data_IF_783628384562
#
_entry.id   IF_783628384562
#
_cell.length_a   1.000
_cell.length_b   1.000
_cell.length_c   1.000
_cell.angle_alpha   90.00
_cell.angle_beta   90.00
_cell.angle_gamma   90.00
#
_symmetry.space_group_name_H-M   'P 1'
#
loop_
_entity.id
_entity.type
_entity.pdbx_description
1 polymer ?
#
# COMPACT_ATOMS: atom_id res chain seq x y z
N UNK A 1 15.32 -15.51 -32.61
CA UNK A 1 14.92 -15.64 -31.63
C UNK A 1 15.67 -16.48 -30.86
N UNK A 2 16.78 -15.88 -29.86
CA UNK A 2 17.48 -16.75 -29.56
C UNK A 2 16.93 -17.35 -28.16
N UNK A 3 16.76 -18.77 -28.32
CA UNK A 3 16.33 -19.80 -27.62
C UNK A 3 17.52 -19.87 -26.34
N UNK A 4 17.69 -19.46 -25.17
CA UNK A 4 18.42 -20.03 -24.51
C UNK A 4 18.62 -21.40 -23.78
N UNK A 5 19.17 -22.56 -24.86
CA UNK A 5 19.49 -23.78 -23.99
C UNK A 5 20.25 -24.22 -22.61
N UNK A 6 19.52 -24.02 -21.87
CA UNK A 6 20.52 -24.33 -20.66
C UNK A 6 21.51 -23.92 -19.88
N UNK A 7 21.95 -22.73 -19.82
CA UNK A 7 23.09 -21.96 -19.85
C UNK A 7 22.54 -20.22 -19.00
N UNK A 8 23.26 -19.94 -18.09
CA UNK A 8 23.15 -18.29 -17.91
C UNK A 8 23.50 -17.12 -18.95
N UNK A 9 22.77 -16.58 -19.59
CA UNK A 9 23.30 -15.62 -20.84
C UNK A 9 24.67 -14.68 -20.14
N UNK A 10 25.67 -15.01 -20.67
CA UNK A 10 26.78 -14.42 -20.76
C UNK A 10 26.29 -12.83 -21.28
N UNK A 11 26.40 -12.45 -20.01
CA UNK A 11 25.88 -10.41 -20.62
C UNK A 11 27.59 -9.96 -20.70
N UNK A 12 28.47 -9.85 -20.44
CA UNK A 12 29.65 -9.52 -20.54
C UNK A 12 29.93 -9.91 -21.78
N UNK A 13 29.89 -11.64 -22.56
CA UNK A 13 30.07 -11.54 -24.06
C UNK A 13 29.47 -10.51 -24.68
N UNK A 14 27.75 -10.67 -24.54
CA UNK A 14 26.40 -10.27 -25.13
C UNK A 14 27.02 -8.46 -25.82
N UNK A 15 27.60 -7.88 -24.55
CA UNK A 15 28.09 -6.41 -24.51
C UNK A 15 29.27 -6.16 -25.42
N UNK A 16 29.93 -7.05 -24.75
CA UNK A 16 31.34 -7.19 -25.95
C UNK A 16 31.22 -7.26 -27.69
N UNK A 17 30.33 -8.16 -27.73
CA UNK A 17 29.92 -8.24 -29.68
C UNK A 17 28.65 -7.13 -29.97
N UNK A 18 28.76 -6.60 -28.86
CA UNK A 18 27.29 -5.15 -29.53
C UNK A 18 26.22 -6.56 -29.75
N UNK A 19 25.74 -7.50 -29.04
CA UNK A 19 24.48 -7.87 -29.43
C UNK A 19 23.35 -7.48 -28.61
N UNK A 20 22.83 -6.75 -29.39
CA UNK A 20 21.80 -5.45 -28.28
C UNK A 20 20.55 -6.54 -28.64
N UNK A 21 20.21 -7.55 -29.44
CA UNK A 21 19.13 -8.20 -29.69
C UNK A 21 19.13 -9.28 -28.09
N UNK A 22 20.62 -10.02 -27.91
CA UNK A 22 20.17 -10.68 -27.09
C UNK A 22 20.33 -10.33 -25.89
N UNK A 23 20.87 -8.64 -25.07
CA UNK A 23 20.86 -8.31 -23.88
C UNK A 23 19.43 -7.74 -23.96
N UNK A 24 18.61 -7.26 -25.07
CA UNK A 24 17.28 -7.00 -25.21
C UNK A 24 16.52 -8.39 -24.45
N UNK A 25 16.64 -9.88 -25.28
CA UNK A 25 16.55 -10.66 -24.57
C UNK A 25 16.18 -11.23 -23.51
N UNK A 26 17.55 -11.04 -22.85
CA UNK A 26 18.21 -11.04 -21.57
C UNK A 26 17.06 -10.27 -20.57
N UNK A 27 16.53 -9.37 -20.87
CA UNK A 27 15.54 -8.20 -20.04
C UNK A 27 14.47 -9.31 -19.91
N UNK A 28 14.12 -10.53 -20.16
CA UNK A 28 13.15 -11.30 -20.02
C UNK A 28 13.58 -12.51 -18.77
N UNK A 29 14.31 -12.54 -18.31
CA UNK A 29 14.90 -13.44 -17.72
C UNK A 29 14.19 -13.82 -16.39
N UNK A 30 13.82 -15.16 -15.72
CA UNK A 30 13.51 -15.28 -14.52
C UNK A 30 14.44 -14.71 -13.19
N UNK A 31 15.19 -14.48 -13.39
CA UNK A 31 16.68 -13.47 -12.14
C UNK A 31 16.83 -12.48 -12.51
N UNK A 32 15.91 -11.53 -11.63
CA UNK A 32 16.36 -10.16 -11.91
C UNK A 32 18.01 -9.62 -11.47
N UNK A 33 18.57 -10.57 -11.16
CA UNK A 33 20.51 -10.06 -11.43
C UNK A 33 20.66 -9.92 -12.79
N UNK A 34 20.25 -11.23 -13.30
CA UNK A 34 20.30 -11.20 -15.26
C UNK A 34 19.70 -9.54 -15.60
N UNK A 35 18.63 -9.89 -15.82
CA UNK A 35 17.72 -8.56 -15.48
C UNK A 35 18.72 -6.84 -15.88
N UNK A 36 19.19 -6.81 -14.59
CA UNK A 36 19.98 -5.59 -13.93
C UNK A 36 20.82 -5.67 -14.97
N UNK A 37 22.17 -6.84 -14.67
CA UNK A 37 23.55 -6.89 -15.57
C UNK A 37 23.10 -6.25 -16.78
N UNK A 38 21.70 -6.61 -17.33
CA UNK A 38 21.77 -6.68 -19.20
C UNK A 38 21.07 -4.99 -19.33
N UNK A 39 20.23 -4.55 -18.49
CA UNK A 39 19.71 -3.29 -18.48
C UNK A 39 21.19 -2.23 -18.46
N UNK A 40 22.39 -2.33 -17.32
CA UNK A 40 23.37 -2.21 -17.43
C UNK A 40 24.30 -2.37 -18.51
N UNK A 41 24.25 -3.23 -19.11
CA UNK A 41 25.07 -3.48 -20.10
C UNK A 41 24.54 -2.38 -21.45
N UNK A 42 23.17 -2.51 -21.58
CA UNK A 42 22.60 -1.53 -22.59
C UNK A 42 23.01 -0.33 -22.18
N UNK A 43 23.15 0.08 -21.14
CA UNK A 43 23.52 1.82 -20.73
C UNK A 43 24.94 1.99 -20.94
N UNK A 44 25.90 0.65 -20.77
CA UNK A 44 27.01 1.21 -20.75
C UNK A 44 27.32 1.37 -22.34
N UNK A 45 26.55 0.92 -23.23
CA UNK A 45 26.57 0.50 -24.33
C UNK A 45 26.12 2.30 -25.00
N UNK A 46 25.55 3.20 -24.49
CA UNK A 46 25.42 4.24 -24.49
C UNK A 46 24.47 4.72 -25.89
N UNK A 47 24.88 5.50 -26.93
CA UNK A 47 23.88 6.34 -27.70
C UNK A 47 24.28 5.23 -28.96
N UNK A 48 25.08 4.33 -29.29
CA UNK A 48 25.07 3.38 -30.12
C UNK A 48 23.70 1.90 -29.73
N UNK A 49 23.19 1.90 -28.27
CA UNK A 49 22.27 1.24 -28.18
C UNK A 49 20.93 1.70 -28.40
N UNK A 50 20.83 3.31 -28.68
CA UNK A 50 19.87 4.18 -28.63
C UNK A 50 18.12 3.54 -29.88
N UNK A 51 18.91 3.07 -30.72
CA UNK A 51 17.73 3.13 -31.60
C UNK A 51 17.18 1.62 -31.85
N UNK A 52 18.16 0.30 -31.01
CA UNK A 52 17.75 -0.97 -30.31
C UNK A 52 16.42 -0.71 -29.57
N UNK A 53 16.84 0.37 -27.85
CA UNK A 53 16.07 0.93 -27.61
C UNK A 53 14.61 1.12 -27.50
N UNK A 54 14.51 1.96 -28.00
CA UNK A 54 13.82 3.00 -28.86
C UNK A 54 12.75 2.28 -29.21
N UNK A 55 13.21 1.47 -30.14
CA UNK A 55 12.46 0.47 -30.98
C UNK A 55 11.45 -0.78 -30.30
N UNK A 56 12.26 -1.52 -29.20
CA UNK A 56 11.81 -2.53 -27.97
C UNK A 56 11.34 -1.88 -26.83
N UNK A 57 10.87 -0.20 -26.32
CA UNK A 57 10.03 0.14 -25.77
C UNK A 57 8.83 -0.13 -25.59
N UNK A 58 8.05 -0.74 -26.47
CA UNK A 58 6.49 -1.23 -26.79
C UNK A 58 6.79 -2.32 -26.88
N UNK A 59 7.70 -3.23 -26.07
CA UNK A 59 7.49 -4.52 -26.03
C UNK A 59 6.21 -4.71 -25.08
N UNK A 60 5.69 -6.45 -25.19
CA UNK A 60 4.52 -6.45 -24.75
C UNK A 60 5.22 -7.33 -23.09
N UNK A 61 5.86 -7.62 -22.90
CA UNK A 61 6.67 -8.14 -22.23
C UNK A 61 6.98 -7.02 -20.51
N UNK A 62 6.60 -7.22 -19.61
CA UNK A 62 6.43 -6.00 -18.84
C UNK A 62 8.20 -5.66 -18.66
N UNK A 63 8.82 -6.77 -18.30
CA UNK A 63 10.15 -6.52 -17.45
C UNK A 63 11.33 -5.87 -18.48
N UNK A 64 11.08 -6.83 -19.92
CA UNK A 64 11.45 -5.84 -20.93
C UNK A 64 11.31 -4.19 -21.19
N UNK A 65 10.01 -3.85 -20.95
CA UNK A 65 9.81 -2.43 -20.81
C UNK A 65 10.73 -1.36 -19.65
N UNK A 66 10.65 -1.79 -18.75
CA UNK A 66 11.17 -1.54 -17.29
C UNK A 66 12.93 -1.39 -17.57
N UNK A 67 13.46 -2.48 -17.68
CA UNK A 67 15.01 -2.73 -17.90
C UNK A 67 15.65 -1.48 -19.53
N UNK A 68 14.70 -1.15 -20.27
CA UNK A 68 14.58 -0.76 -21.43
C UNK A 68 14.92 1.05 -20.57
N UNK A 69 13.75 1.23 -20.15
CA UNK A 69 13.45 2.11 -19.32
C UNK A 69 14.75 2.74 -18.88
N UNK A 70 15.31 1.79 -17.46
CA UNK A 70 16.63 1.87 -16.67
C UNK A 70 17.19 2.40 -17.55
N UNK A 71 17.90 1.65 -18.38
CA UNK A 71 19.20 1.75 -19.74
C UNK A 71 18.72 3.35 -19.97
N UNK A 72 17.57 3.52 -20.55
CA UNK A 72 17.52 4.98 -21.18
C UNK A 72 17.46 6.32 -20.02
N UNK A 73 17.41 5.76 -19.31
CA UNK A 73 17.55 7.04 -17.63
C UNK A 73 18.82 7.03 -17.47
N UNK A 74 19.43 6.26 -17.53
CA UNK A 74 21.30 5.76 -17.32
C UNK A 74 22.08 6.48 -18.46
N UNK A 75 21.61 6.78 -19.47
CA UNK A 75 21.92 6.84 -21.41
C UNK A 75 21.83 8.13 -21.09
N UNK A 76 20.56 8.90 -20.29
CA UNK A 76 20.40 10.58 -20.87
C UNK A 76 20.00 11.22 -21.81
N UNK A 77 19.76 9.99 -23.16
CA UNK A 77 20.26 10.72 -24.32
C UNK A 77 18.80 11.45 -24.45
N UNK A 78 17.96 12.79 -25.07
CA UNK A 78 17.08 13.43 -25.32
C UNK A 78 16.36 13.51 -26.48
N UNK A 79 16.58 12.35 -27.00
CA UNK A 79 15.95 11.01 -27.88
C UNK A 79 14.51 10.28 -27.08
N UNK A 80 15.48 10.04 -26.05
CA UNK A 80 14.46 8.95 -25.08
C UNK A 80 13.42 10.08 -24.35
N UNK A 81 13.43 11.25 -24.67
CA UNK A 81 12.26 11.56 -23.75
C UNK A 81 10.77 11.76 -23.98
N UNK A 82 10.40 12.40 -25.26
CA UNK A 82 9.53 11.85 -25.84
C UNK A 82 8.99 10.19 -25.95
N UNK A 83 9.54 9.39 -26.18
CA UNK A 83 9.00 7.87 -25.50
C UNK A 83 8.87 7.41 -24.54
N UNK A 84 9.30 8.27 -23.45
CA UNK A 84 9.28 7.60 -21.85
C UNK A 84 8.19 8.80 -21.02
N UNK A 85 8.04 9.94 -21.94
CA UNK A 85 6.93 10.44 -21.45
C UNK A 85 5.34 10.07 -21.67
N UNK A 86 5.44 9.60 -23.18
CA UNK A 86 4.25 8.26 -23.48
C UNK A 86 4.05 6.93 -22.23
N UNK A 87 5.33 6.41 -21.80
CA UNK A 87 4.85 5.55 -20.78
C UNK A 87 4.59 6.24 -19.81
N UNK A 88 4.21 7.37 -19.24
CA UNK A 88 3.83 7.93 -17.85
C UNK A 88 2.13 7.34 -17.98
N UNK A 89 1.68 7.06 -19.02
CA UNK A 89 0.15 6.11 -19.34
C UNK A 89 0.34 4.93 -20.11
N UNK A 90 1.32 4.33 -19.60
CA UNK A 90 1.71 2.92 -19.39
C UNK A 90 0.21 2.42 -18.70
N UNK A 91 -0.34 0.87 -19.19
CA UNK A 91 -1.11 0.39 -18.19
C UNK A 91 -0.56 -0.44 -17.00
N UNK A 92 0.49 -0.59 -16.90
CA UNK A 92 1.06 -1.24 -15.93
C UNK A 92 2.09 0.18 -15.10
N UNK A 93 0.94 0.61 -13.40
CA UNK A 93 1.81 1.17 -12.55
C UNK A 93 3.51 1.60 -12.60
N UNK A 94 4.33 -0.12 -12.58
CA UNK A 94 5.44 -0.26 -12.22
C UNK A 94 6.13 0.59 -13.22
N UNK A 95 5.69 0.52 -14.80
CA UNK A 95 6.24 1.21 -16.10
C UNK A 95 6.10 2.44 -15.75
N UNK A 96 4.60 2.96 -15.72
CA UNK A 96 4.65 4.48 -15.32
C UNK A 96 5.34 5.38 -14.26
N UNK A 97 5.70 4.62 -13.48
CA UNK A 97 6.40 4.85 -12.05
C UNK A 97 8.64 5.12 -12.63
N UNK A 98 8.85 3.56 -13.29
CA UNK A 98 9.52 3.88 -13.95
C UNK A 98 10.01 4.70 -14.74
N UNK A 99 9.50 5.18 -15.64
CA UNK A 99 9.47 6.20 -16.36
C UNK A 99 9.40 7.04 -15.85
N UNK A 100 8.68 7.70 -14.74
CA UNK A 100 8.45 9.04 -13.50
C UNK A 100 9.98 9.62 -13.15
N UNK A 101 11.03 8.39 -12.73
CA UNK A 101 11.78 8.32 -12.44
C UNK A 101 13.17 8.42 -13.59
N UNK A 102 13.01 7.73 -14.47
CA UNK A 102 13.99 7.97 -15.60
C UNK A 102 13.76 9.54 -16.50
N UNK A 103 12.73 10.42 -16.30
CA UNK A 103 12.27 11.75 -16.90
C UNK A 103 13.31 12.53 -15.78
N UNK A 104 12.88 12.17 -14.45
CA UNK A 104 13.26 13.05 -13.16
C UNK A 104 14.86 12.69 -13.38
N UNK A 105 15.83 11.51 -13.72
CA UNK A 105 16.95 11.05 -13.94
C UNK A 105 18.06 12.46 -15.30
N UNK A 106 16.49 12.63 -16.43
CA UNK A 106 16.94 13.20 -17.60
C UNK A 106 17.65 14.80 -17.26
N UNK A 107 16.10 15.07 -16.39
CA UNK A 107 16.14 16.62 -16.00
C UNK A 107 15.37 17.55 -17.28
N UNK A 108 15.19 16.72 -18.32
CA UNK A 108 14.52 17.71 -19.42
C UNK A 108 13.50 18.58 -19.42
N UNK A 109 13.34 19.71 -19.52
CA UNK A 109 12.36 20.74 -19.16
C UNK A 109 10.96 20.03 -19.65
N UNK A 110 11.10 19.46 -20.90
CA UNK A 110 9.54 19.20 -21.60
C UNK A 110 9.15 17.97 -20.84
N UNK A 111 9.79 17.34 -19.76
CA UNK A 111 9.04 16.37 -18.88
C UNK A 111 8.05 17.57 -17.71
N UNK A 112 8.44 18.40 -17.52
CA UNK A 112 8.10 18.72 -15.75
C UNK A 112 6.21 18.69 -16.29
N UNK A 113 5.58 19.28 -17.24
CA UNK A 113 3.86 19.01 -17.54
C UNK A 113 3.64 17.73 -17.34
N UNK A 114 4.15 16.67 -17.49
CA UNK A 114 3.52 15.52 -18.06
C UNK A 114 3.96 15.32 -16.33
N UNK A 115 4.91 15.43 -15.71
CA UNK A 115 5.37 14.52 -14.57
C UNK A 115 4.16 15.55 -13.37
N UNK A 116 3.93 16.49 -13.54
CA UNK A 116 3.22 17.32 -12.93
C UNK A 116 1.49 16.67 -13.35
N UNK A 117 1.05 16.39 -14.43
CA UNK A 117 0.07 15.37 -14.36
C UNK A 117 -0.03 13.89 -14.16
N UNK A 118 1.05 13.75 -13.89
CA UNK A 118 1.19 12.46 -13.57
C UNK A 118 0.99 12.44 -11.46
N UNK A 119 1.24 13.59 -11.07
CA UNK A 119 0.92 13.61 -9.21
C UNK A 119 -0.68 13.21 -9.01
N UNK A 120 -1.28 12.78 -10.59
CA UNK A 120 -2.67 12.96 -10.27
C UNK A 120 -3.11 11.26 -10.55
N UNK A 121 -1.86 10.69 -11.10
CA UNK A 121 -2.26 8.63 -11.21
C UNK A 121 -3.32 8.56 -10.05
N UNK A 122 -3.44 7.37 -10.19
CA UNK A 122 -4.04 6.94 -9.03
C UNK A 122 -3.24 5.58 -8.25
N UNK A 123 -2.14 5.30 -9.15
CA UNK A 123 -1.27 5.11 -8.41
C UNK A 123 -0.65 5.61 -7.32
N UNK A 124 0.06 5.57 -6.23
CA UNK A 124 0.09 6.29 -5.45
C UNK A 124 2.13 6.03 -5.63
N UNK A 125 2.54 4.92 -6.16
CA UNK A 125 3.89 4.82 -6.44
C UNK A 125 4.30 5.68 -7.69
N UNK A 126 3.53 5.63 -8.33
CA UNK A 126 3.74 6.99 -9.88
C UNK A 126 3.52 7.78 -9.22
N UNK A 127 2.46 8.47 -8.30
CA UNK A 127 2.39 9.69 -7.69
C UNK A 127 3.81 10.06 -6.84
N UNK A 128 4.39 9.44 -6.23
CA UNK A 128 5.30 9.50 -5.49
C UNK A 128 7.21 9.65 -6.32
N UNK A 129 7.02 8.68 -7.23
CA UNK A 129 8.49 8.63 -8.79
C UNK A 129 8.18 10.09 -9.41
N UNK A 130 6.69 11.01 -9.69
CA UNK A 130 6.87 11.97 -10.14
C UNK A 130 7.04 13.00 -9.06
N UNK A 131 6.66 13.26 -7.83
CA UNK A 131 7.34 14.07 -7.08
C UNK A 131 8.44 14.16 -6.86
N UNK A 132 8.99 12.85 -6.41
CA UNK A 132 10.61 13.23 -6.71
C UNK A 132 11.15 13.65 -8.23
N UNK A 133 10.64 13.45 -9.15
CA UNK A 133 11.83 13.53 -10.29
C UNK A 133 11.49 15.17 -10.20
N UNK A 134 9.80 15.73 -9.88
CA UNK A 134 9.57 17.02 -10.15
C UNK A 134 11.05 17.46 -9.32
N UNK A 135 10.77 17.22 -7.93
CA UNK A 135 12.04 18.18 -7.05
C UNK A 135 13.59 18.37 -7.22
N UNK A 136 13.68 16.77 -8.16
CA UNK A 136 15.20 16.88 -8.96
C UNK A 136 15.01 17.20 -9.73
N UNK A 137 14.32 17.60 -11.14
CA UNK A 137 14.24 19.46 -11.30
C UNK A 137 14.53 20.10 -11.36
N UNK A 138 14.00 20.74 -9.96
CA UNK A 138 13.84 21.91 -9.15
C UNK A 138 12.85 22.86 -9.51
N UNK A 139 11.72 21.93 -9.64
CA UNK A 139 9.98 22.52 -9.78
C UNK A 139 9.70 22.93 -9.11
N UNK A 140 8.90 24.40 -9.17
CA UNK A 140 8.51 24.76 -7.43
C UNK A 140 6.76 24.79 -7.87
N UNK A 141 5.74 24.69 -7.36
CA UNK A 141 4.41 25.08 -7.29
C UNK A 141 4.42 26.69 -7.31
N UNK A 142 3.65 26.96 -8.34
CA UNK A 142 3.60 28.32 -8.28
C UNK A 142 1.83 28.67 -7.63
N UNK A 143 1.08 27.70 -7.58
CA UNK A 143 -0.32 27.42 -6.39
C UNK A 143 -0.31 26.93 -5.53
N UNK A 144 -1.12 27.07 -4.49
CA UNK A 144 -1.04 26.34 -3.37
C UNK A 144 -1.69 25.02 -3.88
N UNK A 145 -2.37 24.48 -4.94
CA UNK A 145 -3.41 23.37 -5.51
C UNK A 145 -2.38 22.80 -5.63
N UNK A 146 -1.21 22.82 -6.52
CA UNK A 146 -0.31 22.49 -7.04
C UNK A 146 0.98 21.66 -6.40
N UNK A 147 0.89 22.93 -4.87
CA UNK A 147 1.72 22.12 -4.26
C UNK A 147 1.17 21.26 -3.18
N UNK A 148 0.09 21.22 -3.44
CA UNK A 148 -1.41 19.71 -2.51
C UNK A 148 -1.16 19.18 -3.01
N UNK A 149 -0.93 19.18 -4.59
CA UNK A 149 -0.43 17.70 -5.42
C UNK A 149 0.71 16.62 -5.35
N UNK A 150 1.89 17.83 -4.98
CA UNK A 150 2.95 17.22 -4.58
C UNK A 150 3.17 16.66 -3.34
N UNK A 151 2.42 17.29 -2.48
CA UNK A 151 2.57 16.87 -1.32
C UNK A 151 1.84 15.69 -0.54
N UNK A 152 0.54 15.59 -1.98
CA UNK A 152 0.03 14.19 -1.80
C UNK A 152 0.57 13.14 -2.15
N UNK A 153 1.39 13.19 -3.42
CA UNK A 153 2.35 12.18 -4.19
C UNK A 153 3.38 11.81 -3.21
N UNK A 154 3.83 12.64 -2.10
CA UNK A 154 4.70 12.50 -1.13
C UNK A 154 4.73 11.54 0.42
N UNK A 155 3.16 11.83 0.57
CA UNK A 155 2.29 11.41 1.51
C UNK A 155 2.05 12.23 2.40
N UNK A 156 2.40 14.05 2.59
CA UNK A 156 2.87 14.51 3.37
C UNK A 156 1.66 14.90 4.33
N UNK A 157 1.02 13.75 5.04
CA UNK A 157 -0.38 14.36 5.38
C UNK A 157 -0.35 14.98 6.67
N UNK A 158 0.35 15.63 7.38
CA UNK A 158 0.54 16.96 8.16
C UNK A 158 0.72 18.05 7.21
N UNK A 159 1.45 18.50 6.57
CA UNK A 159 1.23 19.49 6.16
C UNK A 159 0.30 19.80 5.31
N UNK A 160 -0.77 18.94 4.32
CA UNK A 160 -1.81 18.94 3.71
C UNK A 160 -2.76 19.24 4.58
N UNK A 161 -2.85 18.84 6.17
CA UNK A 161 -3.81 19.42 7.05
C UNK A 161 -4.01 20.36 7.05
N UNK A 162 -2.65 20.93 7.30
CA UNK A 162 -2.23 22.63 7.57
C UNK A 162 -2.72 23.07 6.38
N UNK A 163 -2.49 22.89 5.21
CA UNK A 163 -2.62 23.66 3.98
C UNK A 163 -4.76 23.86 3.95
N UNK A 164 -5.40 22.74 4.81
CA UNK A 164 -6.82 23.32 4.83
C UNK A 164 -7.56 22.91 3.51
N UNK A 165 -8.30 24.22 3.43
CA UNK A 165 -9.00 23.77 2.29
C UNK A 165 -8.63 23.42 0.75
N UNK A 166 -7.36 24.08 0.14
CA UNK A 166 -6.92 23.84 -0.72
C UNK A 166 -6.52 22.49 -1.11
N UNK A 167 -5.92 21.54 -0.22
CA UNK A 167 -5.66 20.39 -0.16
C UNK A 167 -6.77 18.98 -0.67
N UNK A 168 -8.38 19.87 -0.29
CA UNK A 168 -8.84 18.89 -0.29
C UNK A 168 -9.24 18.33 -2.00
N UNK A 169 -8.95 18.84 -3.32
CA UNK A 169 -9.24 18.30 -4.43
C UNK A 169 -7.81 17.24 -4.28
N UNK A 170 -6.54 17.60 -4.17
CA UNK A 170 -5.50 16.00 -4.18
C UNK A 170 -5.59 15.43 -3.41
N UNK A 171 -6.35 15.12 -2.31
CA UNK A 171 -6.79 14.48 -0.69
C UNK A 171 -7.95 13.44 -1.74
N UNK A 172 -9.10 14.29 -2.75
CA UNK A 172 -9.72 13.23 -3.44
C UNK A 172 -9.06 12.43 -4.74
N UNK A 173 -7.96 12.39 -5.02
CA UNK A 173 -7.31 11.19 -5.49
C UNK A 173 -6.63 10.23 -4.90
N UNK A 174 -6.10 10.48 -3.32
CA UNK A 174 -5.61 9.86 -2.47
C UNK A 174 -6.43 8.66 -2.06
N UNK A 175 -8.13 8.82 -1.75
CA UNK A 175 -9.25 8.85 -1.39
C UNK A 175 -9.54 7.63 -2.36
N UNK A 176 -8.96 7.58 -3.58
CA UNK A 176 -9.27 6.97 -4.61
C UNK A 176 -8.61 5.57 -4.65
N UNK A 177 -7.31 5.63 -4.21
CA UNK A 177 -6.29 4.97 -4.61
C UNK A 177 -6.52 3.29 -4.18
N UNK A 178 -5.56 2.62 -4.74
CA UNK A 178 -6.06 1.10 -5.13
C UNK A 178 -5.57 0.79 -3.43
N UNK A 179 -4.20 0.87 -2.40
CA UNK A 179 -4.40 0.38 -1.40
C UNK A 179 -4.94 1.60 0.03
N UNK A 180 -6.12 0.48 0.90
CA UNK A 180 -6.77 1.14 1.91
C UNK A 180 -6.20 2.08 2.65
N UNK A 181 -4.97 1.80 3.09
CA UNK A 181 -3.90 2.51 4.43
C UNK A 181 -4.11 4.45 3.40
N UNK A 182 -3.35 4.19 1.94
CA UNK A 182 -3.39 5.48 1.38
C UNK A 182 -5.14 6.03 1.20
N UNK A 183 -6.16 5.36 1.19
CA UNK A 183 -7.93 6.04 1.17
C UNK A 183 -7.67 6.30 2.70
N UNK A 184 -7.63 5.58 3.47
CA UNK A 184 -7.59 6.01 5.03
C UNK A 184 -7.22 6.80 5.70
N UNK A 185 -5.84 7.22 5.38
CA UNK A 185 -4.70 8.60 5.38
C UNK A 185 -5.45 10.01 5.08
N UNK A 186 -5.97 9.53 3.90
CA UNK A 186 -6.32 10.98 3.21
C UNK A 186 -7.78 10.95 3.61
N UNK A 187 -8.32 10.31 4.05
CA UNK A 187 -10.23 10.24 4.61
C UNK A 187 -9.75 10.93 6.08
N UNK A 188 -9.06 10.69 6.73
CA UNK A 188 -8.05 11.43 7.96
C UNK A 188 -8.01 12.39 7.98
N UNK A 189 -7.28 12.46 6.90
CA UNK A 189 -6.33 14.28 6.69
C UNK A 189 -8.01 15.53 6.76
N UNK A 190 -8.05 14.97 5.41
CA UNK A 190 -10.10 15.51 5.17
C UNK A 190 -10.85 15.61 6.51
N UNK A 191 -11.13 14.87 7.46
CA UNK A 191 -11.07 14.69 8.65
C UNK A 191 -10.90 16.08 9.98
N UNK A 192 -9.46 16.01 9.68
CA UNK A 192 -8.60 17.03 10.94
C UNK A 192 -8.87 18.36 9.58
N UNK A 193 -9.04 18.36 8.41
CA UNK A 193 -8.98 19.60 7.74
C UNK A 193 -10.57 20.60 8.22
N UNK A 194 -12.05 19.34 8.13
CA UNK A 194 -12.87 19.72 8.75
C UNK A 194 -13.47 20.96 7.73
N UNK A 195 -13.39 21.01 5.83
CA UNK A 195 -13.52 21.68 5.67
C UNK A 195 -14.96 21.23 4.61
N UNK A 196 -16.00 21.84 4.36
CA UNK A 196 -17.10 20.92 3.82
C UNK A 196 -17.37 21.01 2.25
N UNK A 197 -16.51 21.19 1.45
CA UNK A 197 -15.81 20.84 0.02
C UNK A 197 -15.63 19.57 0.10
N UNK A 198 -14.94 18.47 1.53
CA UNK A 198 -15.05 17.47 1.33
C UNK A 198 -16.06 16.13 1.35
N UNK A 199 -17.00 16.69 1.86
CA UNK A 199 -18.48 16.11 1.64
C UNK A 199 -18.90 15.32 0.62
N UNK A 200 -18.64 15.38 -0.44
CA UNK A 200 -18.86 14.79 -1.49
C UNK A 200 -17.60 13.12 -1.64
N UNK A 201 -16.50 13.73 -1.36
CA UNK A 201 -15.43 12.75 -1.35
C UNK A 201 -15.91 11.71 0.15
N UNK A 202 -16.21 12.30 1.09
CA UNK A 202 -16.65 11.52 2.85
C UNK A 202 -17.68 10.39 2.18
N UNK A 203 -18.88 11.19 1.52
CA UNK A 203 -19.54 10.02 0.95
C UNK A 203 -20.11 9.49 0.18
N UNK A 204 -18.44 9.34 -1.05
CA UNK A 204 -18.20 7.95 -1.39
C UNK A 204 -17.63 7.07 -0.59
N UNK A 205 -17.05 7.42 0.43
CA UNK A 205 -15.61 6.40 0.81
C UNK A 205 -16.54 6.26 1.85
N UNK A 206 -17.55 6.38 2.72
CA UNK A 206 -18.78 5.59 3.49
C UNK A 206 -19.11 4.12 2.47
N UNK A 207 -19.21 4.18 1.54
CA UNK A 207 -18.92 2.98 0.89
C UNK A 207 -17.62 2.34 0.73
N UNK A 208 -16.44 2.53 1.34
CA UNK A 208 -15.69 1.81 0.66
C UNK A 208 -15.48 0.25 0.96
N UNK A 209 -14.73 -0.46 0.28
CA UNK A 209 -14.61 -2.08 0.89
C UNK A 209 -13.78 -2.32 1.93
N UNK A 210 -12.84 -1.39 2.59
CA UNK A 210 -12.37 -1.45 3.51
C UNK A 210 -12.95 -0.93 4.64
N UNK A 211 -13.42 -1.34 5.47
CA UNK A 211 -14.35 -1.07 6.94
C UNK A 211 -13.58 -0.29 7.54
N UNK A 212 -12.29 -0.47 8.03
CA UNK A 212 -11.58 0.78 8.58
C UNK A 212 -11.64 2.86 7.85
N UNK A 213 -11.46 2.25 6.56
CA UNK A 213 -11.95 3.71 5.68
C UNK A 213 -13.15 4.35 5.91
N UNK A 214 -14.42 3.24 5.50
CA UNK A 214 -16.26 3.79 6.10
C UNK A 214 -15.90 4.32 7.08
N UNK A 215 -15.24 3.64 8.48
CA UNK A 215 -15.51 4.00 9.70
C UNK A 215 -14.61 5.32 9.91
N UNK A 216 -13.32 5.75 9.64
CA UNK A 216 -12.97 7.13 9.38
C UNK A 216 -13.90 8.20 8.94
N UNK A 217 -14.52 7.70 7.23
CA UNK A 217 -14.97 8.71 6.68
C UNK A 217 -16.88 8.76 7.40
N UNK A 218 -17.30 7.96 8.04
CA UNK A 218 -18.12 8.71 8.77
C UNK A 218 -17.82 9.36 9.81
N UNK A 219 -16.20 9.32 10.79
CA UNK A 219 -16.39 10.37 11.79
C UNK A 219 -15.45 11.65 11.09
N UNK A 220 -15.19 11.71 9.98
CA UNK A 220 -14.48 12.77 8.95
C UNK A 220 -15.83 13.58 9.16
N UNK A 221 -16.90 13.03 8.28
CA UNK A 221 -18.08 13.30 8.36
C UNK A 221 -18.76 14.14 9.05
N UNK A 222 -18.56 13.99 10.40
CA UNK A 222 -19.13 14.71 11.30
C UNK A 222 -18.32 16.19 12.04
N UNK A 223 -16.75 15.60 11.26
CA UNK A 223 -16.10 16.70 11.24
C UNK A 223 -16.13 18.13 10.51
N UNK A 224 -16.81 17.69 9.11
CA UNK A 224 -16.96 18.47 8.22
C UNK A 224 -18.56 19.16 8.06
N UNK A 225 -18.98 18.82 9.14
CA UNK A 225 -20.73 19.73 9.58
C UNK A 225 -21.61 18.49 8.98
N UNK A 226 -21.37 17.21 8.89
CA UNK A 226 -23.00 16.81 8.65
C UNK A 226 -23.50 16.27 9.79
N UNK A 227 -24.50 16.18 9.85
CA UNK A 227 -25.14 15.94 11.57
C UNK A 227 -24.99 14.24 11.38
N UNK A 228 -25.22 13.56 12.66
CA UNK A 228 -24.82 12.27 12.80
C UNK A 228 -26.35 11.08 12.56
N UNK A 229 -27.31 12.02 12.31
CA UNK A 229 -28.70 11.83 11.94
C UNK A 229 -28.79 11.50 10.17
N UNK A 230 -28.02 12.33 9.62
CA UNK A 230 -28.13 11.66 8.37
C UNK A 230 -26.97 10.30 7.86
N UNK A 231 -26.00 10.16 8.81
CA UNK A 231 -24.94 8.94 8.72
C UNK A 231 -25.94 7.85 8.54
N UNK A 232 -25.61 6.45 7.88
CA UNK A 232 -26.03 4.93 8.28
C UNK A 232 -25.50 4.34 9.35
N UNK A 233 -26.49 4.60 10.12
CA UNK A 233 -25.96 3.83 11.45
C UNK A 233 -25.25 2.25 11.42
N UNK A 234 -25.65 1.37 10.78
CA UNK A 234 -25.10 0.50 10.36
C UNK A 234 -23.46 0.78 9.31
N UNK A 235 -23.58 1.85 9.00
CA UNK A 235 -21.72 1.72 8.86
C UNK A 235 -21.12 2.57 10.05
N UNK A 236 -21.62 3.55 11.06
CA UNK A 236 -21.05 3.74 12.38
C UNK A 236 -20.64 2.78 13.21
N UNK A 237 -20.81 1.81 13.22
CA UNK A 237 -19.97 0.37 13.87
C UNK A 237 -18.85 0.67 13.76
N UNK A 238 -18.03 0.74 14.80
CA UNK A 238 -16.66 0.56 15.17
C UNK A 238 -15.71 -0.49 14.65
N UNK A 239 -14.95 -0.68 14.12
CA UNK A 239 -14.05 -1.46 13.15
C UNK A 239 -13.73 -2.85 14.57
N UNK A 240 -13.95 -3.92 14.33
CA UNK A 240 -13.55 -5.01 15.54
C UNK A 240 -12.02 -5.01 15.27
N UNK A 241 -10.90 -4.26 15.94
CA UNK A 241 -9.75 -4.60 16.26
C UNK A 241 -9.42 -6.06 16.31
N UNK A 242 -8.45 -6.91 15.71
CA UNK A 242 -8.61 -8.27 16.00
C UNK A 242 -7.62 -8.26 17.42
N UNK A 243 -7.98 -9.30 18.18
CA UNK A 243 -7.82 -9.33 19.49
C UNK A 243 -6.21 -10.33 19.20
N UNK A 244 -5.45 -10.20 20.13
CA UNK A 244 -4.50 -11.04 20.34
C UNK A 244 -5.15 -12.17 20.89
N UNK A 245 -4.56 -13.64 20.10
CA UNK A 245 -4.94 -14.88 20.11
C UNK A 245 -4.08 -15.36 21.95
N UNK A 246 -2.85 -14.74 21.98
CA UNK A 246 -2.02 -15.38 23.21
C UNK A 246 -2.89 -14.23 24.55
N UNK A 247 -3.21 -13.42 24.60
CA UNK A 247 -3.88 -12.46 25.24
C UNK A 247 -5.61 -13.80 25.93
N UNK A 248 -6.10 -13.89 24.57
CA UNK A 248 -7.46 -14.56 25.22
C UNK A 248 -6.73 -15.77 25.32
N UNK A 249 -6.05 -17.05 25.25
CA UNK A 249 -5.29 -17.64 25.56
C UNK A 249 -5.35 -17.78 26.95
N UNK A 250 -4.59 -16.65 27.93
CA UNK A 250 -4.04 -16.31 28.61
C UNK A 250 -5.08 -16.47 29.89
N UNK A 251 -5.33 -15.13 29.61
CA UNK A 251 -7.14 -14.55 30.28
C UNK A 251 -7.84 -15.85 30.37
N UNK A 252 -7.97 -16.64 29.19
CA UNK A 252 -9.02 -18.31 29.80
C UNK A 252 -8.31 -19.37 30.48
N UNK A 253 -6.48 -19.53 30.64
CA UNK A 253 -5.93 -20.06 31.33
C UNK A 253 -6.20 -19.65 32.68
N UNK A 254 -6.22 -18.52 33.39
CA UNK A 254 -6.07 -17.82 34.67
C UNK A 254 -7.43 -17.88 35.49
N UNK A 255 -8.23 -17.70 34.31
CA UNK A 255 -10.22 -16.99 34.28
C UNK A 255 -11.06 -17.37 33.61
N UNK A 256 -11.11 -18.75 33.36
CA UNK A 256 -11.74 -19.45 31.76
C UNK A 256 -13.52 -18.29 32.00
N UNK A 257 -13.48 -18.04 30.58
CA UNK A 257 -14.70 -16.84 30.61
C UNK A 257 -14.47 -15.60 29.76
N UNK A 258 -13.39 -15.10 30.61
CA UNK A 258 -12.62 -13.75 30.51
C UNK A 258 -12.28 -14.26 28.92
N UNK A 259 -11.40 -14.90 28.49
CA UNK A 259 -10.47 -14.91 27.10
C UNK A 259 -11.60 -14.60 25.95
N UNK A 260 -13.03 -15.16 26.57
CA UNK A 260 -14.06 -15.09 25.38
C UNK A 260 -14.70 -14.08 25.47
N UNK A 261 -15.14 -13.47 26.49
CA UNK A 261 -15.21 -12.09 26.28
C UNK A 261 -14.54 -10.84 26.12
N UNK A 262 -13.29 -11.80 26.29
CA UNK A 262 -12.27 -10.38 25.48
C UNK A 262 -11.95 -10.57 23.79
N UNK A 263 -12.30 -11.30 23.32
CA UNK A 263 -12.64 -12.04 22.08
C UNK A 263 -13.65 -11.24 21.25
N UNK A 264 -14.90 -10.93 22.50
CA UNK A 264 -16.65 -10.43 22.04
C UNK A 264 -17.20 -11.11 22.17
N UNK A 265 -17.18 -12.17 22.67
CA UNK A 265 -17.89 -13.90 22.95
C UNK A 265 -18.55 -13.61 24.32
N UNK A 266 -20.00 -12.80 24.26
CA UNK A 266 -20.65 -12.90 25.55
C UNK A 266 -20.98 -13.89 26.21
N UNK A 267 -21.43 -15.00 25.79
CA UNK A 267 -21.39 -15.96 26.40
C UNK A 267 -20.10 -16.65 27.42
N UNK A 268 -18.80 -16.16 27.43
CA UNK A 268 -17.78 -16.20 28.03
C UNK A 268 -17.97 -15.84 29.94
N UNK A 269 -19.02 -14.56 29.84
CA UNK A 269 -19.52 -14.48 31.00
C UNK A 269 -19.95 -15.58 31.58
N UNK A 270 -20.78 -16.19 30.96
CA UNK A 270 -21.56 -17.84 31.75
C UNK A 270 -20.64 -18.66 32.20
N UNK A 271 -19.33 -19.04 30.95
CA UNK A 271 -18.93 -19.81 31.80
C UNK A 271 -17.91 -19.78 32.67
N UNK A 272 -17.64 -18.28 33.17
CA UNK A 272 -16.79 -17.74 34.32
C UNK A 272 -17.89 -17.95 35.16
N UNK A 273 -18.83 -17.79 34.81
CA UNK A 273 -19.74 -17.79 36.57
C UNK A 273 -19.86 -19.49 36.84
N UNK A 274 -20.00 -20.30 35.68
CA UNK A 274 -19.90 -21.89 35.99
C UNK A 274 -18.94 -22.21 36.74
N UNK A 275 -17.81 -21.33 36.12
CA UNK A 275 -16.22 -21.97 36.90
C UNK A 275 -16.64 -21.49 38.23
N UNK A 276 -16.98 -20.48 38.19
CA UNK A 276 -16.89 -19.66 39.61
C UNK A 276 -17.82 -20.75 40.89
N UNK A 277 -18.69 -21.10 40.02
CA UNK A 277 -19.64 -21.79 41.41
C UNK A 277 -19.10 -23.46 41.25
N UNK A 278 -18.32 -24.12 40.18
CA UNK A 278 -17.88 -25.61 40.19
C UNK A 278 -16.68 -25.03 41.12
N UNK A 279 -15.68 -24.24 40.90
CA UNK A 279 -14.46 -24.15 41.69
C UNK A 279 -14.80 -23.88 43.40
N UNK A 280 -15.65 -23.22 43.33
CA UNK A 280 -16.19 -23.05 44.95
C UNK A 280 -16.81 -24.65 45.58
N UNK A 281 -17.81 -24.99 44.93
CA UNK A 281 -18.38 -26.61 44.91
C UNK A 281 -17.38 -27.09 45.49
N UNK A 282 -16.56 -27.79 44.03
CA UNK A 282 -15.51 -28.45 44.11
C UNK A 282 -14.44 -28.63 45.91
N UNK A 283 -14.31 -27.13 45.96
CA UNK A 283 -13.14 -26.20 46.78
C UNK A 283 -13.69 -26.88 48.33
N UNK A 284 -15.16 -27.01 48.67
CA UNK A 284 -15.49 -27.04 49.69
C UNK A 284 -15.59 -28.85 49.86
N UNK A 285 -15.45 -29.24 48.72
CA UNK A 285 -16.05 -31.00 49.28
C UNK A 285 -14.53 -31.45 49.55
N UNK A 286 -13.68 -31.31 48.17
CA UNK A 286 -12.17 -31.83 48.10
C UNK A 286 -11.05 -30.83 49.16
N UNK A 287 -11.17 -29.66 49.05
CA UNK A 287 -10.30 -28.87 49.21
C UNK A 287 -9.46 -28.28 48.30
N UNK A 288 -9.30 -26.98 48.19
CA UNK A 288 -9.00 -26.35 47.46
C UNK A 288 -8.05 -26.84 45.95
N UNK A 289 -7.15 -27.18 46.78
CA UNK A 289 -5.93 -27.88 45.47
C UNK A 289 -6.09 -29.30 45.36
N UNK A 290 -6.84 -30.06 45.83
CA UNK A 290 -7.41 -31.02 44.91
C UNK A 290 -8.73 -30.46 43.98
N UNK A 291 -9.10 -29.59 44.01
CA UNK A 291 -10.16 -29.46 43.07
C UNK A 291 -9.29 -28.65 41.92
N UNK A 292 -7.77 -27.70 41.96
CA UNK A 292 -7.23 -27.19 41.13
C UNK A 292 -6.46 -28.57 39.99
N UNK A 293 -6.52 -29.96 40.53
CA UNK A 293 -6.38 -30.71 39.74
C UNK A 293 -7.12 -31.35 38.92
N UNK A 294 -8.62 -31.06 38.87
CA UNK A 294 -9.56 -31.49 38.35
C UNK A 294 -9.98 -30.16 37.16
N UNK A 295 -9.41 -29.44 37.75
CA UNK A 295 -9.87 -27.51 37.15
C UNK A 295 -9.21 -27.02 36.21
N UNK A 296 -7.93 -27.50 36.15
CA UNK A 296 -6.51 -26.25 35.47
C UNK A 296 -6.51 -27.76 33.87
N UNK A 297 -6.49 -28.72 34.00
CA UNK A 297 -6.71 -29.27 32.28
C UNK A 297 -8.14 -28.72 31.79
N UNK A 298 -9.07 -28.55 32.31
CA UNK A 298 -10.57 -27.36 31.78
C UNK A 298 -10.01 -26.14 31.79
N UNK A 299 -9.00 -25.41 32.09
CA UNK A 299 -7.90 -24.36 31.68
C UNK A 299 -7.79 -24.32 30.30
N UNK A 300 -6.89 -25.28 30.55
CA UNK A 300 -6.04 -25.73 29.40
C UNK A 300 -6.77 -25.34 27.69
N UNK A 301 -8.03 -26.70 28.62
CA UNK A 301 -8.27 -27.04 27.32
C UNK A 301 -9.01 -25.44 26.48
N UNK A 302 -10.16 -24.41 27.18
CA UNK A 302 -10.69 -23.56 27.13
C UNK A 302 -9.13 -22.62 26.56
N UNK A 303 -8.19 -22.67 27.17
CA UNK A 303 -6.77 -21.40 26.64
C UNK A 303 -6.93 -22.12 25.30
N UNK A 304 -6.50 -22.86 24.79
CA UNK A 304 -6.38 -23.26 23.76
C UNK A 304 -7.71 -23.05 22.70
N UNK A 305 -8.73 -23.38 23.26
CA UNK A 305 -10.15 -23.00 22.13
C UNK A 305 -10.25 -21.57 21.86
N UNK A 306 -10.08 -20.52 23.17
CA UNK A 306 -10.12 -18.99 23.00
C UNK A 306 -9.02 -18.87 21.91
N UNK A 307 -7.59 -19.00 21.89
CA UNK A 307 -6.66 -18.74 21.24
C UNK A 307 -7.08 -19.32 19.45
N UNK A 308 -7.57 -20.39 18.88
CA UNK A 308 -8.50 -21.00 18.26
C UNK A 308 -8.99 -19.97 17.66
N UNK A 309 -9.94 -19.83 18.06
CA UNK A 309 -11.14 -18.52 18.18
C UNK A 309 -10.22 -17.84 17.37
N UNK A 310 -9.56 -16.85 18.46
CA UNK A 310 -9.10 -15.35 18.05
C UNK A 310 -8.54 -15.69 17.03
N UNK A 311 -7.75 -16.38 16.76
CA UNK A 311 -6.53 -16.94 15.50
C UNK A 311 -7.80 -16.57 14.02
N UNK A 312 -8.67 -17.05 14.10
CA UNK A 312 -9.75 -17.45 12.89
C UNK A 312 -10.78 -16.19 12.66
N UNK A 313 -10.82 -15.13 13.81
CA UNK A 313 -10.99 -13.12 13.64
C UNK A 313 -10.17 -13.41 12.26
N UNK A 314 -11.36 -12.63 10.81
CA UNK A 314 -10.60 -11.82 9.81
C UNK A 314 -9.16 -10.91 10.65
N UNK A 315 -8.32 -10.37 9.87
CA UNK A 315 -7.73 -8.90 9.86
C UNK A 315 -8.53 -8.10 9.54
N UNK A 316 -9.55 -7.31 10.44
CA UNK A 316 -10.28 -6.52 10.08
C UNK A 316 -9.76 -4.86 10.08
#
# INVERSE_FOLDING_TARGET
>A
VAVFFGGEPDIDAMREEKDYRGLIAALRHEQLDIQWHASSALASLGDEAMDHLLSALNARNKDVRLGIIEALGEIRNPRAVGPLIGLLQDKDNEVRWEAALALGEMADPRALGPLEDALRDPDRYVRYGSALALEKMGWSPDTPERYAFLLTGKQEWDALAEMGRDAVSSLDIAAKDNDSSVRLMAVRTLGRIGDEKAIPILYRTIRDPDEKVRWEAVMASQKCGISAQYLPRALARRPRTRKNPNIAAFLNFVLPGIGYFYIGKWWGVLIFQIDTYATLFLSSELGLLSALDYLLPLYGIAAVHAWYIARQMPDL
#
